data_IF_056620674470
#
_entry.id   IF_056620674470
#
_cell.length_a   1.000
_cell.length_b   1.000
_cell.length_c   1.000
_cell.angle_alpha   90.00
_cell.angle_beta   90.00
_cell.angle_gamma   90.00
#
_symmetry.space_group_name_H-M   'P 1'
#
loop_
_entity.id
_entity.type
_entity.pdbx_description
1 polymer ?
#
# COMPACT_ATOMS: atom_id res chain seq x y z
N UNK A 1 -5.54 -15.51 16.99
CA UNK A 1 -5.13 -14.14 16.10
C UNK A 1 -6.00 -14.35 14.90
N UNK A 2 -6.67 -13.40 14.98
CA UNK A 2 -8.02 -12.84 13.61
C UNK A 2 -7.11 -12.05 12.54
N UNK A 3 -6.50 -12.87 11.55
CA UNK A 3 -5.74 -11.91 10.25
C UNK A 3 -6.93 -11.58 9.40
N UNK A 4 -6.93 -10.00 9.30
CA UNK A 4 -7.91 -9.33 8.71
C UNK A 4 -7.29 -9.33 6.97
N UNK A 5 -7.83 -9.76 6.19
CA UNK A 5 -7.36 -9.71 5.01
C UNK A 5 -8.78 -8.94 3.78
N UNK A 6 -7.20 -7.56 3.53
CA UNK A 6 -8.33 -6.65 2.61
C UNK A 6 -8.45 -7.69 0.99
N UNK A 7 -9.39 -7.19 0.40
CA UNK A 7 -9.35 -7.31 -1.36
C UNK A 7 -8.26 -6.41 -1.80
N UNK A 8 -7.10 -6.67 -2.61
CA UNK A 8 -6.10 -6.27 -3.27
C UNK A 8 -6.96 -5.52 -4.21
N UNK A 9 -7.04 -4.22 -4.33
CA UNK A 9 -7.37 -3.07 -5.32
C UNK A 9 -6.98 -3.10 -6.29
N UNK A 10 -5.86 -3.37 -6.69
CA UNK A 10 -4.98 -3.68 -7.87
C UNK A 10 -5.54 -4.56 -8.85
N UNK A 11 -5.59 -5.65 -8.39
CA UNK A 11 -6.11 -6.47 -9.37
C UNK A 11 -7.80 -6.77 -9.08
N UNK A 12 -8.29 -6.30 -8.07
CA UNK A 12 -9.77 -6.87 -7.48
C UNK A 12 -9.87 -7.71 -7.40
N UNK A 13 -8.87 -8.45 -6.49
CA UNK A 13 -9.24 -9.99 -5.86
C UNK A 13 -9.01 -11.13 -7.02
N UNK A 14 -8.22 -10.51 -7.48
CA UNK A 14 -8.44 -11.71 -8.85
C UNK A 14 -6.68 -12.70 -8.66
N UNK A 15 -5.65 -11.80 -8.04
CA UNK A 15 -4.55 -12.00 -7.84
C UNK A 15 -3.89 -11.52 -9.36
N UNK A 16 -4.55 -11.46 -10.60
CA UNK A 16 -4.00 -11.45 -11.73
C UNK A 16 -4.26 -10.21 -12.20
N UNK A 17 -3.34 -9.41 -12.72
CA UNK A 17 -3.25 -7.95 -14.22
C UNK A 17 -3.37 -8.59 -15.64
N UNK A 18 -4.52 -7.76 -16.55
CA UNK A 18 -4.23 -7.54 -17.67
C UNK A 18 -3.43 -6.55 -18.06
N UNK A 19 -2.44 -7.27 -18.66
CA UNK A 19 -1.50 -5.93 -19.37
C UNK A 19 -1.70 -6.22 -20.80
N UNK A 20 -2.20 -6.87 -21.31
CA UNK A 20 -2.69 -6.41 -22.69
C UNK A 20 -3.95 -7.54 -23.45
N UNK A 21 -5.11 -7.70 -24.38
CA UNK A 21 -5.25 -8.19 -24.83
C UNK A 21 -5.30 -9.12 -24.55
N UNK A 22 -4.69 -10.42 -24.39
CA UNK A 22 -4.65 -11.21 -24.17
C UNK A 22 -3.32 -11.91 -23.35
N UNK A 23 -2.73 -10.80 -22.74
CA UNK A 23 -1.88 -10.94 -21.78
C UNK A 23 -1.79 -10.82 -20.25
N UNK A 24 -1.32 -11.67 -19.04
CA UNK A 24 -2.06 -11.87 -18.26
C UNK A 24 -0.21 -11.65 -17.28
N UNK A 25 -0.68 -10.99 -16.42
CA UNK A 25 0.36 -10.95 -15.09
C UNK A 25 -0.10 -11.41 -13.94
N UNK A 26 0.77 -11.96 -13.05
CA UNK A 26 0.70 -11.86 -11.47
C UNK A 26 0.55 -10.54 -10.88
N UNK A 27 -0.15 -10.17 -9.80
CA UNK A 27 -0.63 -9.38 -9.10
C UNK A 27 0.72 -9.25 -8.23
N UNK A 28 1.42 -8.28 -8.97
CA UNK A 28 2.86 -7.49 -8.20
C UNK A 28 2.72 -7.51 -6.37
N UNK A 29 0.93 -6.98 -6.16
CA UNK A 29 1.02 -6.10 -5.07
C UNK A 29 0.38 -7.32 -3.83
N UNK A 30 -0.21 -7.56 -4.53
CA UNK A 30 -0.36 -9.09 -3.75
C UNK A 30 0.02 -10.48 -3.59
N UNK A 31 0.99 -10.55 -4.39
CA UNK A 31 1.58 -11.42 -4.80
C UNK A 31 0.93 -13.07 -5.27
N UNK A 32 0.27 -12.81 -6.26
CA UNK A 32 -0.69 -13.30 -6.51
C UNK A 32 -2.11 -14.02 -5.76
N UNK A 33 -2.11 -13.73 -4.42
CA UNK A 33 -2.88 -14.11 -3.30
C UNK A 33 -4.52 -13.28 -3.66
N UNK A 34 -4.97 -12.42 -4.54
CA UNK A 34 -6.07 -11.91 -4.44
C UNK A 34 -6.16 -10.64 -3.06
N UNK A 35 -5.45 -11.10 -2.07
CA UNK A 35 -6.05 -10.34 -0.66
C UNK A 35 -4.14 -9.73 -0.36
N UNK A 36 -4.34 -8.78 0.87
CA UNK A 36 -3.51 -7.89 1.36
C UNK A 36 -3.81 -7.78 2.97
N UNK A 37 -2.85 -8.42 3.56
CA UNK A 37 -2.61 -8.87 5.15
C UNK A 37 -3.03 -7.11 5.45
N UNK A 38 -4.08 -7.38 6.30
CA UNK A 38 -4.78 -6.04 6.84
C UNK A 38 -3.32 -4.43 7.63
N UNK A 39 -2.80 -6.19 8.59
CA UNK A 39 -2.23 -5.19 8.91
C UNK A 39 -0.56 -4.32 8.61
N UNK A 40 -0.15 -4.70 7.40
CA UNK A 40 0.50 -4.22 6.69
C UNK A 40 0.28 -2.73 5.92
N UNK A 41 -1.27 -2.98 5.83
CA UNK A 41 -1.45 -1.65 4.92
C UNK A 41 -1.77 -0.69 6.56
N UNK A 42 -2.33 -1.03 7.98
CA UNK A 42 -1.83 -0.27 8.75
C UNK A 42 -0.73 0.60 9.26
N UNK A 43 0.56 -0.32 9.34
CA UNK A 43 1.79 -0.44 9.04
C UNK A 43 1.94 0.79 8.54
N UNK A 44 2.27 0.74 7.25
CA UNK A 44 2.27 1.81 5.91
C UNK A 44 2.02 2.79 6.22
N UNK A 45 0.25 2.80 6.93
CA UNK A 45 -0.38 4.37 6.82
C UNK A 45 0.43 4.82 8.25
N UNK A 46 1.04 4.26 9.27
CA UNK A 46 1.11 5.02 10.56
C UNK A 46 2.75 5.52 10.13
N UNK A 47 3.68 4.88 9.08
CA UNK A 47 4.88 4.60 8.38
C UNK A 47 4.99 6.83 7.41
N UNK A 48 3.49 6.24 6.43
CA UNK A 48 3.31 7.44 5.81
C UNK A 48 3.04 9.08 6.29
N UNK A 49 2.50 8.85 7.81
CA UNK A 49 1.76 9.66 8.49
C UNK A 49 2.91 10.04 9.34
N UNK A 50 4.22 9.69 9.85
CA UNK A 50 5.31 9.84 10.24
C UNK A 50 5.55 10.25 9.57
N UNK A 51 6.42 9.98 8.45
CA UNK A 51 7.16 10.62 7.20
C UNK A 51 6.70 11.85 6.90
N UNK A 52 5.16 12.54 6.81
CA UNK A 52 4.82 14.13 6.46
C UNK A 52 4.89 14.66 7.90
N UNK A 53 4.75 14.31 8.93
CA UNK A 53 5.16 15.12 10.48
C UNK A 53 6.51 15.08 10.22
N UNK A 54 7.61 14.44 10.06
CA UNK A 54 8.69 14.89 10.42
C UNK A 54 8.98 16.12 8.87
N UNK A 55 8.71 15.95 7.96
CA UNK A 55 8.67 16.96 6.75
C UNK A 55 8.50 18.24 7.11
N UNK A 56 6.96 18.52 7.84
CA UNK A 56 6.60 19.51 8.40
C UNK A 56 6.79 20.11 9.50
N UNK A 57 7.88 19.54 10.42
CA UNK A 57 8.71 19.98 11.68
C UNK A 57 9.91 20.28 10.95
N UNK A 58 10.09 19.73 10.24
CA UNK A 58 11.65 20.44 9.47
C UNK A 58 10.92 22.04 8.48
N UNK A 59 10.18 22.24 7.51
CA UNK A 59 9.76 23.16 7.29
C UNK A 59 9.75 24.27 8.47
N UNK A 60 8.81 24.02 9.22
CA UNK A 60 8.30 24.43 10.53
C UNK A 60 9.54 25.48 11.00
N UNK A 61 11.27 24.22 11.09
CA UNK A 61 12.10 25.14 11.59
C UNK A 61 13.35 25.67 10.81
N UNK A 62 12.80 25.77 9.32
CA UNK A 62 13.61 26.78 8.56
C UNK A 62 12.64 28.22 8.49
N UNK A 63 11.26 27.73 8.64
CA UNK A 63 10.75 29.45 8.68
C UNK A 63 10.41 29.98 9.58
N UNK A 64 11.48 29.53 10.55
CA UNK A 64 11.77 30.63 11.64
C UNK A 64 13.13 31.02 11.93
N UNK A 65 14.08 30.90 10.65
CA UNK A 65 15.00 31.61 10.59
C UNK A 65 15.14 32.64 9.55
#
# INVERSE_FOLDING_TARGET
MIVVMEVCSCCGGSGIQRVGEQQFRTCLACLGQGFVDAEDAELKSRLDQAAAEAVNAVASSVAAR
#
